data_IF_509012464626
#
_entry.id   IF_509012464626
#
_cell.length_a   1.000
_cell.length_b   1.000
_cell.length_c   1.000
_cell.angle_alpha   90.00
_cell.angle_beta   90.00
_cell.angle_gamma   90.00
#
_symmetry.space_group_name_H-M   'P 1'
#
loop_
_entity.id
_entity.type
_entity.pdbx_description
1 polymer ?
#
# COMPACT_ATOMS: atom_id res chain seq x y z
N UNK A 1 20.70 -1.42 22.04
CA UNK A 1 19.87 -2.33 21.11
C UNK A 1 19.28 -1.43 20.12
N UNK A 2 19.25 -1.15 18.82
CA UNK A 2 18.68 -0.68 18.13
C UNK A 2 17.84 -1.70 16.90
N UNK A 3 16.76 -1.85 16.85
CA UNK A 3 16.01 -2.89 16.43
C UNK A 3 14.59 -2.21 15.44
N UNK A 4 14.45 -1.92 14.28
CA UNK A 4 13.05 -1.71 13.71
C UNK A 4 12.45 -2.68 12.63
N UNK A 5 11.33 -2.63 12.39
CA UNK A 5 10.60 -3.26 11.35
C UNK A 5 10.89 -2.66 9.91
N UNK A 6 12.00 -3.62 9.25
CA UNK A 6 12.44 -3.16 8.61
C UNK A 6 11.67 -3.25 6.86
N UNK A 7 10.30 -4.18 7.23
CA UNK A 7 9.79 -4.49 5.69
C UNK A 7 8.32 -5.07 6.27
N UNK A 8 7.09 -5.07 5.48
CA UNK A 8 6.08 -5.84 5.66
C UNK A 8 5.59 -6.26 4.31
N UNK A 9 5.44 -7.40 4.34
CA UNK A 9 5.27 -8.06 2.80
C UNK A 9 3.45 -7.77 2.71
N UNK A 10 3.30 -7.18 1.68
CA UNK A 10 1.87 -7.23 0.88
C UNK A 10 1.96 -8.52 -0.09
N UNK A 11 1.01 -9.07 -0.37
CA UNK A 11 0.80 -10.38 -1.23
C UNK A 11 0.15 -10.06 -2.64
N UNK A 12 0.77 -10.08 -3.72
CA UNK A 12 0.58 -9.23 -4.79
C UNK A 12 0.23 -10.23 -5.85
N UNK A 13 -0.56 -10.24 -7.01
CA UNK A 13 -0.93 -11.41 -8.13
C UNK A 13 0.48 -11.60 -9.04
N UNK A 14 0.97 -9.66 -9.23
CA UNK A 14 1.99 -9.33 -10.36
C UNK A 14 2.80 -8.51 -9.77
N UNK A 15 4.11 -8.86 -9.99
CA UNK A 15 5.32 -7.54 -9.58
C UNK A 15 5.26 -6.25 -10.28
N UNK A 16 5.11 -6.45 -11.60
CA UNK A 16 4.99 -4.86 -12.68
C UNK A 16 3.97 -4.19 -12.18
N UNK A 17 2.29 -4.95 -12.31
CA UNK A 17 1.66 -4.50 -12.35
C UNK A 17 1.07 -3.62 -10.56
N UNK A 18 1.26 -4.43 -9.39
CA UNK A 18 1.34 -3.97 -8.37
C UNK A 18 2.40 -2.33 -8.51
N UNK A 19 3.73 -2.83 -9.07
CA UNK A 19 4.47 -1.29 -8.87
C UNK A 19 4.03 -0.07 -9.51
N UNK A 20 3.05 -0.36 -10.66
CA UNK A 20 2.41 0.45 -11.93
C UNK A 20 1.15 1.07 -10.58
N UNK A 21 0.57 0.74 -9.91
CA UNK A 21 -0.42 0.86 -9.17
C UNK A 21 0.43 1.70 -7.89
N UNK A 22 1.43 1.22 -7.66
CA UNK A 22 1.37 2.64 -6.16
C UNK A 22 2.55 3.14 -6.99
N UNK A 23 3.10 3.34 -7.83
CA UNK A 23 3.89 4.61 -7.70
C UNK A 23 3.52 5.58 -8.83
N UNK A 24 2.37 5.52 -9.55
CA UNK A 24 1.53 5.96 -10.31
C UNK A 24 0.39 6.44 -9.77
N UNK A 25 -0.29 5.65 -8.91
CA UNK A 25 -1.70 5.84 -8.53
C UNK A 25 -1.82 6.26 -7.16
N UNK A 26 -0.63 6.18 -6.16
CA UNK A 26 -0.19 6.47 -5.25
C UNK A 26 0.72 7.33 -4.82
N UNK A 27 1.58 7.71 -5.51
CA UNK A 27 2.97 8.41 -6.11
C UNK A 27 3.84 7.47 -4.75
N UNK A 28 3.92 6.37 -4.68
CA UNK A 28 4.97 6.26 -3.90
C UNK A 28 6.04 5.88 -5.00
N UNK A 29 7.10 5.14 -4.37
CA UNK A 29 8.81 5.11 -4.58
C UNK A 29 8.93 3.49 -4.55
N UNK A 30 9.48 3.71 -5.84
CA UNK A 30 10.26 1.98 -6.15
C UNK A 30 11.48 2.22 -5.52
N UNK A 31 11.79 1.37 -4.41
CA UNK A 31 12.79 1.68 -3.54
C UNK A 31 14.41 0.81 -4.04
N UNK A 32 13.66 -0.29 -4.32
CA UNK A 32 14.98 -1.25 -4.87
C UNK A 32 13.40 -2.66 -5.89
N UNK A 33 14.66 -3.22 -6.90
CA UNK A 33 13.51 -4.58 -7.76
C UNK A 33 14.78 -5.13 -8.14
N UNK A 34 15.03 -5.95 -7.71
CA UNK A 34 16.29 -6.83 -7.82
C UNK A 34 15.53 -8.20 -8.03
N UNK A 35 15.85 -8.73 -8.90
CA UNK A 35 15.64 -9.95 -9.14
C UNK A 35 16.28 -11.49 -8.68
N UNK A 36 16.16 -11.88 -7.77
CA UNK A 36 16.60 -13.36 -7.48
C UNK A 36 16.65 -14.75 -8.09
N UNK A 37 15.70 -14.92 -9.09
CA UNK A 37 15.77 -16.34 -9.75
C UNK A 37 14.41 -16.09 -10.76
N UNK A 38 14.13 -16.41 -11.75
CA UNK A 38 13.46 -16.64 -12.74
C UNK A 38 11.81 -16.39 -12.42
N UNK A 39 11.52 -16.33 -11.18
CA UNK A 39 9.83 -16.41 -10.84
C UNK A 39 10.37 -15.16 -9.31
N UNK A 40 10.92 -15.18 -8.53
CA UNK A 40 11.11 -14.43 -8.03
C UNK A 40 11.84 -12.95 -7.75
N UNK A 41 11.15 -11.87 -7.22
CA UNK A 41 12.28 -10.50 -7.22
C UNK A 41 11.91 -10.37 -5.62
N UNK A 42 12.82 -9.13 -5.46
CA UNK A 42 12.90 -8.27 -4.17
C UNK A 42 12.33 -7.04 -4.58
N UNK A 43 11.40 -6.78 -3.92
CA UNK A 43 10.71 -5.37 -4.85
C UNK A 43 10.15 -4.93 -3.43
N UNK A 44 10.62 -3.45 -3.32
CA UNK A 44 10.04 -2.94 -2.03
C UNK A 44 10.12 -1.44 -2.47
N UNK A 45 9.04 -1.06 -2.00
CA UNK A 45 8.24 -0.02 -2.25
C UNK A 45 7.90 1.14 -1.01
N UNK A 46 7.89 2.29 -1.02
CA UNK A 46 7.57 3.09 0.09
C UNK A 46 6.61 4.39 0.02
N UNK A 47 6.06 5.36 0.58
CA UNK A 47 5.38 6.42 0.21
C UNK A 47 6.40 7.16 0.15
N UNK A 48 7.50 7.54 0.48
CA UNK A 48 8.62 8.26 0.01
C UNK A 48 10.15 7.64 0.31
N UNK A 49 11.12 8.78 -0.22
CA UNK A 49 12.31 8.18 -0.56
C UNK A 49 13.26 8.24 1.13
N UNK A 50 12.85 8.51 2.22
CA UNK A 50 13.42 8.58 3.41
C UNK A 50 12.49 7.69 4.59
N UNK A 51 11.90 7.00 3.96
CA UNK A 51 10.72 6.10 4.90
C UNK A 51 11.62 4.48 5.58
N UNK A 52 11.39 4.62 6.68
CA UNK A 52 12.45 3.12 7.69
C UNK A 52 11.98 2.16 7.13
N UNK A 53 10.56 1.73 7.28
CA UNK A 53 9.42 0.44 7.07
C UNK A 53 9.17 1.01 5.70
N UNK A 54 9.37 -0.17 5.09
CA UNK A 54 9.23 -0.41 3.55
C UNK A 54 7.86 -1.48 3.77
N UNK A 55 7.51 -1.09 2.39
CA UNK A 55 6.78 -2.46 1.91
C UNK A 55 7.24 -3.43 0.56
N UNK A 56 7.08 -4.62 0.93
CA UNK A 56 7.88 -5.52 0.17
C UNK A 56 6.97 -6.27 -0.46
N UNK A 57 6.83 -6.61 -1.70
CA UNK A 57 5.68 -7.23 -2.70
C UNK A 57 6.14 -8.45 -3.02
N UNK A 58 5.20 -9.00 -2.39
CA UNK A 58 5.35 -10.12 -2.25
C UNK A 58 4.50 -11.34 -3.09
N UNK A 59 4.88 -11.67 -4.27
CA UNK A 59 3.92 -12.73 -5.90
C UNK A 59 3.80 -13.88 -4.70
N UNK A 60 2.18 -14.28 -5.04
CA UNK A 60 1.37 -15.00 -4.25
C UNK A 60 2.27 -16.23 -5.02
N UNK A 61 2.33 -17.24 -4.41
CA UNK A 61 3.19 -18.77 -5.15
C UNK A 61 2.38 -20.16 -3.97
N UNK A 62 2.04 -19.61 -3.69
CA UNK A 62 0.69 -21.18 -3.33
C UNK A 62 -0.59 -20.61 -3.45
N UNK A 63 -1.69 -21.77 -3.11
CA UNK A 63 -3.23 -21.24 -3.12
C UNK A 63 -3.60 -20.75 -2.08
N UNK A 64 -3.09 -20.92 -1.16
CA UNK A 64 -2.97 -19.90 0.53
C UNK A 64 -3.33 -18.88 0.30
N UNK A 65 -2.04 -18.79 -0.27
CA UNK A 65 -0.99 -17.22 -0.89
C UNK A 65 -2.31 -16.14 -1.62
N UNK A 66 -2.89 -16.75 -2.95
CA UNK A 66 -3.13 -16.44 -4.08
C UNK A 66 -4.66 -16.25 -3.35
N UNK A 67 -5.19 -17.02 -2.43
CA UNK A 67 -6.82 -16.55 -1.55
C UNK A 67 -6.57 -15.02 -0.98
N UNK A 68 -4.80 -15.15 -0.51
CA UNK A 68 -5.06 -13.74 0.77
C UNK A 68 -4.63 -12.20 -0.25
N UNK A 69 -4.56 -12.87 -1.07
CA UNK A 69 -4.48 -11.54 -2.39
C UNK A 69 -5.90 -10.16 -2.03
N UNK A 70 -5.32 -9.41 -1.67
CA UNK A 70 -6.34 -8.60 -1.56
C UNK A 70 -7.23 -8.76 -0.02
N UNK A 71 -7.10 -9.66 0.76
CA UNK A 71 -7.27 -9.77 2.02
C UNK A 71 -6.45 -10.75 2.78
N UNK A 72 -5.52 -9.91 3.02
CA UNK A 72 -4.50 -10.51 4.38
C UNK A 72 -4.69 -10.48 5.10
N UNK A 73 -5.44 -9.12 5.43
CA UNK A 73 -6.51 -9.22 7.24
C UNK A 73 -7.45 -9.67 7.46
N UNK A 74 -8.57 -10.32 6.17
CA UNK A 74 -9.93 -10.77 6.75
C UNK A 74 -10.56 -9.76 6.45
N UNK A 75 -10.26 -9.01 5.79
CA UNK A 75 -11.62 -7.76 5.49
C UNK A 75 -11.01 -6.67 6.29
N UNK A 76 -10.19 -6.54 7.26
CA UNK A 76 -9.76 -5.10 8.16
C UNK A 76 -8.86 -4.07 6.93
N UNK A 77 -8.98 -3.11 7.26
CA UNK A 77 -7.53 -1.96 6.73
C UNK A 77 -6.62 -2.68 7.43
N UNK A 78 -5.41 -2.75 6.03
CA UNK A 78 -4.72 -3.53 6.49
C UNK A 78 -2.99 -2.90 7.00
N UNK A 79 -2.71 -1.52 6.45
CA UNK A 79 -2.34 -0.15 6.38
C UNK A 79 -3.02 1.15 6.55
N UNK A 80 -1.61 1.84 6.99
CA UNK A 80 -2.40 3.52 7.76
C UNK A 80 -1.23 4.12 6.36
N UNK A 81 -1.88 5.06 5.95
CA UNK A 81 -1.21 5.88 5.34
C UNK A 81 -1.48 7.28 5.60
N UNK A 82 -0.11 7.63 6.06
CA UNK A 82 -0.52 9.05 7.16
C UNK A 82 -0.28 9.97 6.13
N UNK A 83 -0.87 11.67 6.22
CA UNK A 83 -0.40 12.44 5.06
C UNK A 83 -0.66 13.54 5.72
N UNK A 84 0.29 14.84 5.60
CA UNK A 84 0.05 16.09 5.70
C UNK A 84 -0.87 17.07 5.21
N UNK A 85 -1.19 16.49 4.43
CA UNK A 85 -2.40 17.34 3.77
C UNK A 85 -3.26 16.07 3.04
N UNK A 86 -3.96 16.12 2.99
CA UNK A 86 -5.18 14.92 2.89
C UNK A 86 -5.71 14.91 1.95
N UNK A 87 -6.86 16.14 1.84
CA UNK A 87 -7.79 16.61 0.55
C UNK A 87 -6.57 16.53 -0.90
N UNK A 88 -4.92 17.30 -0.93
CA UNK A 88 -4.55 17.08 -1.82
C UNK A 88 -4.44 15.70 -2.13
N UNK A 89 -4.18 14.82 -1.63
CA UNK A 89 -3.63 13.18 -1.71
C UNK A 89 -5.09 12.68 -2.55
N UNK A 90 -6.37 12.86 -1.51
CA UNK A 90 -7.58 12.61 -1.63
C UNK A 90 -7.94 12.56 -3.48
N UNK A 91 -7.77 13.96 -3.26
CA UNK A 91 -8.45 14.49 -4.70
C UNK A 91 -7.34 14.24 -6.08
N UNK A 92 -5.98 14.12 -5.82
CA UNK A 92 -5.02 13.48 -6.56
C UNK A 92 -4.96 11.50 -7.01
N UNK A 93 -5.55 10.98 -5.71
CA UNK A 93 -5.52 9.64 -6.10
C UNK A 93 -7.61 9.52 -6.11
N UNK A 94 -8.50 10.05 -6.32
CA UNK A 94 -9.62 10.07 -6.79
C UNK A 94 -9.09 10.08 -8.44
N UNK A 95 -8.72 11.42 -9.24
CA UNK A 95 -8.69 11.63 -10.16
C UNK A 95 -7.68 10.41 -11.07
N UNK A 96 -6.98 10.02 -10.70
CA UNK A 96 -6.21 8.78 -10.83
C UNK A 96 -6.84 7.19 -10.81
N UNK A 97 -8.14 7.67 -11.02
CA UNK A 97 -9.10 6.17 -10.42
C UNK A 97 -9.05 5.58 -9.49
N UNK A 98 -8.48 5.98 -8.52
CA UNK A 98 -8.41 4.96 -7.13
C UNK A 98 -9.93 4.58 -6.35
N UNK A 99 -9.92 3.44 -5.84
CA UNK A 99 -11.59 3.51 -5.54
C UNK A 99 -11.45 3.42 -4.01
N UNK A 100 -12.02 4.46 -3.60
CA UNK A 100 -12.80 4.57 -2.40
C UNK A 100 -13.93 4.06 -1.42
N UNK A 101 -13.97 3.76 -0.87
CA UNK A 101 -15.13 3.05 -0.02
C UNK A 101 -16.13 3.41 0.48
N UNK A 102 -16.01 4.86 1.10
CA UNK A 102 -16.81 5.73 1.50
C UNK A 102 -16.50 6.92 1.36
N UNK A 103 -17.24 7.95 1.89
CA UNK A 103 -16.89 9.69 1.64
C UNK A 103 -15.78 9.68 3.06
N UNK A 104 -15.02 10.50 2.72
CA UNK A 104 -14.10 10.99 3.92
C UNK A 104 -14.57 11.08 5.46
N UNK A 105 -14.52 11.38 6.28
CA UNK A 105 -14.90 11.28 7.68
C UNK A 105 -14.27 12.15 8.58
N UNK A 106 -14.69 13.03 9.05
CA UNK A 106 -13.90 13.75 10.42
C UNK A 106 -14.27 12.93 11.49
N UNK A 107 -12.78 13.07 12.34
CA UNK A 107 -13.14 12.12 13.43
C UNK A 107 -12.59 12.90 14.77
N UNK A 108 -12.86 12.65 16.19
CA UNK A 108 -11.51 13.38 16.71
C UNK A 108 -10.29 13.27 16.17
N UNK A 109 -9.41 12.09 15.82
CA UNK A 109 -8.14 12.62 15.69
C UNK A 109 -7.68 12.82 14.57
N UNK A 110 -8.55 13.50 13.45
CA UNK A 110 -8.41 13.52 12.17
C UNK A 110 -9.15 13.47 11.16
N UNK A 111 -8.73 13.74 9.75
CA UNK A 111 -9.72 13.17 8.63
C UNK A 111 -8.89 11.91 8.44
N UNK A 112 -10.42 11.14 7.62
CA UNK A 112 -9.81 9.96 7.42
C UNK A 112 -10.87 9.10 6.13
N UNK A 113 -10.24 8.61 5.31
CA UNK A 113 -11.20 7.78 4.11
C UNK A 113 -10.39 5.97 3.92
N UNK A 114 -10.93 5.39 3.74
CA UNK A 114 -10.98 4.28 3.67
C UNK A 114 -10.46 4.05 1.98
N UNK A 115 -9.54 3.71 1.68
CA UNK A 115 -9.64 3.39 -0.22
C UNK A 115 -9.20 1.43 -0.83
N UNK A 116 -9.15 1.37 -1.60
CA UNK A 116 -8.62 -0.10 -1.84
C UNK A 116 -7.44 -0.04 -2.98
N UNK A 117 -6.94 -0.69 -2.66
CA UNK A 117 -5.56 -1.18 -4.06
C UNK A 117 -5.92 -1.66 -4.91
N UNK A 118 -5.17 -2.53 -6.13
CA UNK A 118 -5.81 -3.24 -7.22
C UNK A 118 -6.14 -4.02 -6.90
N UNK A 119 -6.01 -4.75 -6.09
CA UNK A 119 -6.11 -6.12 -5.65
C UNK A 119 -7.30 -6.03 -4.52
N UNK A 120 -7.98 -5.09 -4.27
CA UNK A 120 -8.78 -4.81 -2.71
C UNK A 120 -8.50 -5.11 -1.44
N UNK A 121 -7.02 -4.36 -1.41
CA UNK A 121 -6.12 -4.29 -0.09
C UNK A 121 -6.60 -2.96 0.21
N UNK A 122 -7.25 -3.65 1.65
CA UNK A 122 -7.43 -1.88 2.13
C UNK A 122 -6.63 -1.01 2.71
N UNK A 123 -6.72 0.24 2.63
CA UNK A 123 -5.93 1.41 3.67
C UNK A 123 -6.87 2.16 4.15
N UNK A 124 -6.24 3.02 4.90
CA UNK A 124 -6.61 4.34 5.36
C UNK A 124 -5.80 5.49 4.87
N UNK A 125 -6.44 6.75 3.89
CA UNK A 125 -5.73 7.25 4.21
C UNK A 125 -6.05 8.44 5.38
N UNK A 126 -5.02 9.22 6.02
CA UNK A 126 -5.23 9.68 7.36
C UNK A 126 -4.64 10.72 7.42
N UNK A 127 -5.11 12.26 7.79
CA UNK A 127 -4.17 13.19 8.25
C UNK A 127 -4.12 13.42 10.17
N UNK A 128 -3.94 13.11 10.84
CA UNK A 128 -3.85 13.51 12.24
C UNK A 128 -4.05 15.37 12.51
N UNK A 129 -5.03 15.43 13.82
CA UNK A 129 -4.97 16.36 13.78
C UNK A 129 -3.89 17.04 15.02
#
# INVERSE_FOLDING_TARGET
MERKIGAIALIVKDYDEAIRFYTEKLNFKLIEDTRLDDKKRWVLIAPNNQTETTILLARAATPEQEKAIGNQTGGRVFLFLHTDDFWRDYHAMKSKGVLFLEQPREEPYGTVVVFEDLYGTKWDLLELK
#
